data_IF_141359450856
#
_entry.id   IF_141359450856
#
_cell.length_a   1.000
_cell.length_b   1.000
_cell.length_c   1.000
_cell.angle_alpha   90.00
_cell.angle_beta   90.00
_cell.angle_gamma   90.00
#
_symmetry.space_group_name_H-M   'P 1'
#
loop_
_entity.id
_entity.type
_entity.pdbx_description
1 polymer ?
#
# COMPACT_ATOMS: atom_id res chain seq x y z
N UNK A 1 15.87 -16.89 -26.75
CA UNK A 1 16.13 -16.70 -25.37
C UNK A 1 15.21 -17.33 -24.57
N UNK A 2 15.52 -17.96 -23.36
CA UNK A 2 14.67 -18.75 -22.10
C UNK A 2 13.49 -17.83 -21.52
N UNK A 3 12.43 -17.94 -21.31
CA UNK A 3 11.11 -17.25 -20.76
C UNK A 3 11.10 -17.98 -19.52
N UNK A 4 10.76 -17.50 -18.57
CA UNK A 4 10.38 -18.32 -17.37
C UNK A 4 8.87 -17.31 -16.64
N UNK A 5 7.72 -18.33 -16.44
CA UNK A 5 6.37 -17.51 -16.03
C UNK A 5 6.24 -17.43 -14.48
N UNK A 6 6.02 -16.28 -14.52
CA UNK A 6 5.54 -15.73 -12.78
C UNK A 6 4.64 -16.75 -12.13
N UNK A 7 5.44 -17.30 -11.16
CA UNK A 7 4.25 -18.17 -9.98
C UNK A 7 2.99 -17.58 -9.70
N UNK A 8 2.57 -15.96 -9.12
CA UNK A 8 1.44 -15.71 -8.48
C UNK A 8 0.24 -15.12 -9.80
N UNK A 9 1.26 -14.89 -10.91
CA UNK A 9 0.14 -14.30 -12.00
C UNK A 9 0.48 -14.98 -13.45
N UNK A 10 0.98 -15.93 -13.51
CA UNK A 10 1.17 -16.55 -14.98
C UNK A 10 1.62 -15.60 -16.27
N UNK A 11 2.07 -14.61 -15.76
CA UNK A 11 2.88 -13.94 -16.82
C UNK A 11 4.56 -14.79 -17.43
N UNK A 12 4.64 -14.18 -18.36
CA UNK A 12 5.76 -14.51 -19.55
C UNK A 12 7.29 -13.76 -19.22
N UNK A 13 8.13 -13.60 -18.32
CA UNK A 13 9.06 -12.86 -17.90
C UNK A 13 10.50 -13.51 -18.66
N UNK A 14 11.47 -12.39 -18.98
CA UNK A 14 12.03 -12.98 -19.19
C UNK A 14 13.57 -13.87 -18.27
N UNK A 15 14.04 -15.14 -18.86
CA UNK A 15 14.83 -16.08 -18.13
C UNK A 15 15.51 -15.05 -16.75
N UNK A 16 16.06 -14.31 -17.05
CA UNK A 16 17.06 -12.95 -16.25
C UNK A 16 16.04 -12.47 -15.14
N UNK A 17 15.12 -12.27 -15.38
CA UNK A 17 14.34 -11.16 -14.86
C UNK A 17 14.51 -11.60 -13.31
N UNK A 18 14.71 -10.69 -12.48
CA UNK A 18 14.72 -10.91 -11.20
C UNK A 18 13.41 -11.07 -10.28
N UNK A 19 12.26 -9.73 -11.02
CA UNK A 19 10.95 -10.03 -10.72
C UNK A 19 10.08 -9.81 -11.84
N UNK A 20 8.93 -10.21 -11.11
CA UNK A 20 8.06 -10.66 -12.35
C UNK A 20 7.70 -9.12 -13.15
N UNK A 21 7.69 -8.83 -14.72
CA UNK A 21 7.35 -7.39 -14.54
C UNK A 21 5.77 -7.02 -15.00
N UNK A 22 4.76 -7.50 -14.50
CA UNK A 22 3.70 -7.66 -14.52
C UNK A 22 3.54 -7.49 -13.05
N UNK A 23 3.37 -8.28 -12.13
CA UNK A 23 3.32 -8.12 -10.37
C UNK A 23 4.34 -7.30 -9.83
N UNK A 24 5.19 -7.69 -10.06
CA UNK A 24 6.48 -7.16 -9.18
C UNK A 24 6.86 -8.42 -8.13
N UNK A 25 6.45 -9.76 -7.81
CA UNK A 25 6.58 -10.70 -7.41
C UNK A 25 7.96 -11.26 -7.31
N UNK A 26 9.16 -11.05 -6.72
CA UNK A 26 10.78 -11.85 -6.78
C UNK A 26 10.26 -13.05 -7.26
N UNK A 27 10.99 -13.28 -8.37
CA UNK A 27 11.35 -14.76 -8.97
C UNK A 27 12.44 -15.79 -7.46
N UNK A 28 13.05 -14.91 -6.73
CA UNK A 28 13.89 -15.46 -5.83
C UNK A 28 13.56 -15.92 -4.42
N UNK A 29 11.74 -15.75 -4.01
CA UNK A 29 11.52 -16.46 -3.19
C UNK A 29 11.66 -17.94 -3.15
N UNK A 30 12.43 -18.79 -2.90
CA UNK A 30 11.99 -19.82 -2.94
C UNK A 30 11.07 -20.50 -1.83
N UNK A 31 10.28 -21.29 -2.14
CA UNK A 31 9.05 -22.14 -1.05
C UNK A 31 9.58 -22.58 0.07
N UNK A 32 9.46 -22.61 0.94
CA UNK A 32 10.36 -22.95 2.18
C UNK A 32 10.48 -24.49 2.02
N UNK A 33 11.50 -25.19 2.32
CA UNK A 33 11.81 -26.33 1.82
C UNK A 33 10.84 -27.35 3.08
N UNK A 34 9.96 -28.36 2.72
CA UNK A 34 9.82 -29.41 3.91
C UNK A 34 10.65 -29.86 4.33
N UNK A 35 10.74 -29.96 5.50
CA UNK A 35 11.49 -30.34 6.30
C UNK A 35 11.66 -31.97 6.43
N UNK A 36 12.84 -32.80 5.42
CA UNK A 36 13.04 -33.87 5.26
C UNK A 36 13.46 -34.68 6.98
N UNK A 37 12.77 -35.95 6.64
CA UNK A 37 12.47 -36.54 7.73
C UNK A 37 14.34 -37.36 7.62
N UNK A 38 14.75 -36.89 9.03
CA UNK A 38 15.56 -37.52 9.69
C UNK A 38 14.83 -39.02 10.35
N UNK A 39 15.21 -40.26 9.96
CA UNK A 39 14.72 -41.15 11.22
C UNK A 39 15.80 -41.34 11.81
N UNK A 40 15.64 -40.94 12.98
CA UNK A 40 16.50 -41.88 14.55
C UNK A 40 15.14 -42.25 15.55
N UNK A 41 14.55 -43.86 15.57
CA UNK A 41 13.45 -43.81 16.68
C UNK A 41 14.60 -44.71 17.47
N UNK A 42 13.92 -44.79 18.59
CA UNK A 42 14.08 -44.40 20.36
C UNK A 42 14.30 -45.41 21.35
N UNK A 43 14.54 -45.53 22.68
CA UNK A 43 13.42 -45.54 23.26
C UNK A 43 13.43 -44.33 24.86
N UNK A 44 12.57 -44.43 25.34
CA UNK A 44 10.77 -44.14 25.92
C UNK A 44 11.15 -42.89 27.03
N UNK A 45 9.56 -41.88 26.60
CA UNK A 45 8.62 -41.45 27.58
C UNK A 45 7.36 -41.24 27.04
N UNK A 46 6.26 -41.74 27.73
CA UNK A 46 4.70 -42.05 27.23
C UNK A 46 4.11 -40.62 27.84
N UNK A 47 2.83 -40.70 27.09
CA UNK A 47 2.60 -39.77 26.17
C UNK A 47 1.88 -38.27 25.98
N UNK A 48 2.39 -37.63 25.30
CA UNK A 48 1.71 -35.91 25.62
C UNK A 48 0.13 -35.98 24.70
N UNK A 49 -0.97 -35.30 25.14
CA UNK A 49 -2.07 -35.14 24.32
C UNK A 49 -1.99 -34.70 23.11
N UNK A 50 -2.90 -35.11 22.06
CA UNK A 50 -3.47 -35.13 21.13
C UNK A 50 -4.06 -33.80 20.75
N UNK A 51 -3.31 -33.27 19.69
CA UNK A 51 -3.86 -31.91 18.83
C UNK A 51 -5.10 -32.40 18.08
N UNK A 52 -6.45 -32.20 18.50
CA UNK A 52 -7.50 -32.38 18.00
C UNK A 52 -7.77 -30.73 16.77
N UNK A 53 -8.24 -30.98 15.28
CA UNK A 53 -8.54 -30.54 14.56
C UNK A 53 -9.81 -29.17 14.88
N UNK A 54 -9.44 -27.84 15.35
CA UNK A 54 -9.83 -26.95 16.03
C UNK A 54 -11.24 -26.75 15.24
N UNK A 55 -12.34 -26.51 15.98
CA UNK A 55 -13.94 -26.78 15.75
C UNK A 55 -14.34 -24.92 15.12
N UNK A 56 -15.35 -24.73 14.34
CA UNK A 56 -15.54 -23.50 13.72
C UNK A 56 -16.07 -22.54 15.00
N UNK A 57 -16.26 -22.67 16.45
CA UNK A 57 -16.38 -22.43 17.51
C UNK A 57 -14.79 -21.04 17.61
N UNK A 58 -13.73 -21.97 17.48
CA UNK A 58 -12.60 -20.99 17.95
C UNK A 58 -12.08 -20.15 16.85
N UNK A 59 -12.97 -20.04 15.38
CA UNK A 59 -12.54 -19.16 14.48
C UNK A 59 -13.27 -18.11 14.73
N UNK A 60 -14.36 -18.14 15.25
CA UNK A 60 -15.40 -17.32 15.34
C UNK A 60 -14.70 -16.08 17.31
N UNK A 61 -14.28 -16.53 17.51
CA UNK A 61 -13.52 -16.42 19.35
C UNK A 61 -12.12 -15.83 18.63
N UNK A 62 -11.20 -15.76 17.91
CA UNK A 62 -10.07 -15.33 16.97
C UNK A 62 -10.95 -13.75 16.71
N UNK A 63 -11.91 -14.19 15.29
CA UNK A 63 -12.64 -13.41 14.87
C UNK A 63 -13.16 -11.99 15.47
N UNK A 64 -13.80 -12.42 16.87
CA UNK A 64 -13.91 -11.29 17.87
C UNK A 64 -13.41 -10.99 19.13
N UNK A 65 -11.36 -11.50 19.08
CA UNK A 65 -10.65 -10.68 19.58
C UNK A 65 -10.03 -9.76 18.59
N UNK A 66 -10.16 -9.67 16.84
CA UNK A 66 -9.73 -8.86 16.21
C UNK A 66 -10.44 -8.23 16.31
N UNK A 67 -11.99 -7.62 16.10
CA UNK A 67 -12.23 -6.87 16.55
C UNK A 67 -12.84 -6.45 17.59
N UNK A 68 -12.16 -6.87 19.01
CA UNK A 68 -12.35 -6.44 19.64
C UNK A 68 -10.75 -5.32 19.70
N UNK A 69 -10.06 -5.32 19.06
CA UNK A 69 -8.39 -5.08 18.77
C UNK A 69 -8.81 -3.86 18.39
N UNK A 70 -9.31 -3.82 17.13
CA UNK A 70 -9.82 -2.65 16.10
C UNK A 70 -10.98 -1.61 16.85
N UNK A 71 -11.52 -2.03 17.72
CA UNK A 71 -12.67 -1.28 18.67
C UNK A 71 -11.83 -0.43 20.11
N UNK A 72 -10.79 -1.36 20.37
CA UNK A 72 -9.91 -0.74 21.79
C UNK A 72 -8.64 0.15 20.81
N UNK A 73 -8.59 0.47 20.12
CA UNK A 73 -7.74 1.55 19.05
C UNK A 73 -8.23 2.94 18.72
N UNK A 74 -9.61 2.27 18.36
CA UNK A 74 -10.83 3.76 18.13
C UNK A 74 -10.82 4.01 18.77
N UNK A 75 -11.24 3.69 20.37
CA UNK A 75 -11.75 3.71 20.99
C UNK A 75 -10.77 4.84 22.16
N UNK A 76 -9.24 4.51 22.20
CA UNK A 76 -8.06 4.96 22.19
C UNK A 76 -7.73 6.51 21.59
N UNK A 77 -8.11 6.48 20.35
CA UNK A 77 -7.74 7.39 19.83
C UNK A 77 -8.89 8.51 19.79
N UNK A 78 -10.28 8.26 20.25
CA UNK A 78 -11.62 8.51 20.66
C UNK A 78 -11.04 9.43 22.38
N UNK A 79 -10.66 8.81 23.15
CA UNK A 79 -10.33 8.78 24.29
C UNK A 79 -9.52 10.20 24.57
N UNK A 80 -8.18 10.26 23.31
CA UNK A 80 -7.90 11.47 23.73
C UNK A 80 -8.22 12.49 24.29
N UNK A 81 -8.77 13.48 24.71
CA UNK A 81 -9.20 15.02 24.58
C UNK A 81 -8.26 15.31 23.42
N UNK A 82 -9.42 16.41 22.41
CA UNK A 82 -8.28 16.83 21.44
C UNK A 82 -7.68 17.79 21.65
N UNK A 83 -6.37 17.46 21.74
CA UNK A 83 -5.23 18.87 21.94
C UNK A 83 -6.17 19.87 21.76
N UNK A 84 -6.19 19.92 22.79
CA UNK A 84 -7.26 22.08 23.19
C UNK A 84 -6.40 22.82 22.45
N UNK A 85 -7.11 23.25 21.35
CA UNK A 85 -6.18 24.18 20.43
C UNK A 85 -6.59 25.50 20.99
N UNK A 86 -5.75 26.42 22.00
CA UNK A 86 -6.12 27.17 22.76
C UNK A 86 -6.26 28.04 21.36
N UNK A 87 -7.27 29.25 21.62
CA UNK A 87 -7.96 30.34 21.16
C UNK A 87 -6.36 30.93 20.22
N UNK A 88 -5.57 30.77 21.01
CA UNK A 88 -4.17 31.52 20.33
C UNK A 88 -4.02 30.46 19.16
N UNK A 89 -3.64 29.32 19.45
CA UNK A 89 -3.03 28.35 18.07
C UNK A 89 -3.98 28.70 16.77
N UNK A 90 -5.23 28.56 17.59
CA UNK A 90 -6.27 28.42 16.25
C UNK A 90 -6.63 29.99 15.24
N UNK A 91 -5.41 30.97 16.09
CA UNK A 91 -5.56 32.51 15.76
C UNK A 91 -4.37 32.43 14.29
N UNK A 92 -3.28 31.79 15.13
CA UNK A 92 -1.95 31.62 14.13
C UNK A 92 -2.43 30.79 12.82
N UNK A 93 -2.89 31.36 12.03
CA UNK A 93 -2.93 30.45 10.79
C UNK A 93 -1.73 29.82 9.95
N UNK A 94 -1.63 28.51 9.30
CA UNK A 94 -0.46 28.17 9.26
C UNK A 94 0.93 29.23 8.08
N UNK A 95 1.42 29.09 8.56
CA UNK A 95 2.67 29.79 8.13
C UNK A 95 3.24 29.47 6.86
N UNK A 96 2.89 27.85 6.50
CA UNK A 96 3.11 27.83 5.63
C UNK A 96 2.02 27.04 4.30
N UNK A 97 1.27 28.11 4.54
CA UNK A 97 0.20 28.09 3.87
C UNK A 97 0.41 27.64 2.22
N UNK A 98 1.40 28.54 1.57
CA UNK A 98 1.26 28.51 0.25
C UNK A 98 1.81 27.13 0.15
N UNK A 99 2.67 26.68 0.41
CA UNK A 99 3.48 25.49 0.66
C UNK A 99 2.63 24.33 0.34
N UNK A 100 1.93 24.66 1.47
CA UNK A 100 0.67 22.97 1.68
C UNK A 100 -0.60 23.09 1.03
N UNK A 101 -0.89 24.80 0.16
CA UNK A 101 -1.88 24.64 -0.96
C UNK A 101 -1.13 24.36 -1.92
N UNK A 102 0.19 24.32 -2.65
CA UNK A 102 1.04 23.90 -3.55
C UNK A 102 1.03 22.36 -3.49
N UNK A 103 0.92 21.64 -2.23
CA UNK A 103 1.22 20.36 -2.46
C UNK A 103 -0.40 19.97 -2.00
N UNK A 104 -1.54 20.71 -1.83
CA UNK A 104 -2.61 19.81 -1.93
C UNK A 104 -3.63 19.74 -3.56
N UNK A 105 -2.88 21.03 -3.89
CA UNK A 105 -3.06 20.98 -5.46
C UNK A 105 -2.40 19.95 -6.05
N UNK A 106 -1.19 19.33 -6.28
CA UNK A 106 -0.43 18.84 -6.07
C UNK A 106 -1.06 16.89 -6.08
N UNK A 107 -1.85 16.75 -5.09
CA UNK A 107 -1.85 15.31 -4.68
C UNK A 107 -3.10 15.39 -5.56
N UNK A 108 -4.37 16.46 -5.72
CA UNK A 108 -5.58 16.53 -6.81
C UNK A 108 -5.06 16.22 -8.11
N UNK A 109 -4.10 16.79 -8.38
CA UNK A 109 -3.60 16.44 -10.02
C UNK A 109 -3.36 15.57 -10.42
N UNK A 110 -2.51 14.88 -9.21
CA UNK A 110 -2.05 13.12 -9.35
C UNK A 110 -3.10 12.25 -9.61
N UNK A 111 -4.16 12.02 -8.48
CA UNK A 111 -5.43 11.57 -8.13
C UNK A 111 -5.89 11.79 -9.93
N UNK A 112 -6.65 12.87 -9.71
CA UNK A 112 -6.96 13.11 -11.48
C UNK A 112 -6.12 12.55 -12.76
N UNK A 113 -4.96 12.58 -12.48
CA UNK A 113 -4.09 11.89 -13.55
C UNK A 113 -4.31 10.16 -13.38
N UNK A 114 -3.85 9.84 -12.65
CA UNK A 114 -4.29 8.48 -12.11
C UNK A 114 -5.70 7.68 -12.35
N UNK A 115 -6.87 8.68 -12.16
CA UNK A 115 -7.62 8.32 -12.68
C UNK A 115 -8.07 8.62 -14.27
N UNK A 116 -7.31 9.48 -14.72
CA UNK A 116 -7.58 9.29 -16.23
C UNK A 116 -6.96 7.89 -16.70
N UNK A 117 -5.64 7.52 -16.30
CA UNK A 117 -5.05 6.82 -16.75
C UNK A 117 -5.75 5.59 -16.50
N UNK A 118 -6.84 5.47 -15.23
CA UNK A 118 -7.73 3.84 -14.94
C UNK A 118 -8.83 3.99 -16.14
N UNK A 119 -9.37 5.54 -16.42
CA UNK A 119 -9.94 5.63 -17.56
C UNK A 119 -9.75 5.31 -18.98
N UNK A 120 -8.81 6.05 -19.33
CA UNK A 120 -8.20 4.88 -20.74
C UNK A 120 -7.68 3.71 -21.06
N UNK A 121 -7.26 2.78 -19.87
CA UNK A 121 -7.05 1.68 -19.92
C UNK A 121 -8.52 0.59 -19.98
N UNK A 122 -9.22 1.26 -19.39
CA UNK A 122 -10.89 0.85 -19.06
C UNK A 122 -11.85 0.85 -20.60
N UNK A 123 -11.37 1.89 -21.29
CA UNK A 123 -11.79 2.30 -22.80
C UNK A 123 -11.27 1.72 -23.81
N UNK A 124 -10.02 1.03 -23.63
CA UNK A 124 -9.77 0.68 -24.45
C UNK A 124 -9.52 -0.79 -24.57
N UNK A 125 -10.04 -1.58 -25.74
CA UNK A 125 -10.11 -3.13 -26.42
C UNK A 125 -8.68 -3.41 -25.71
N UNK A 126 -8.91 -4.72 -25.06
CA UNK A 126 -8.14 -5.94 -24.54
C UNK A 126 -6.81 -5.52 -24.83
N UNK A 127 -5.64 -5.08 -24.23
CA UNK A 127 -4.34 -4.62 -25.22
C UNK A 127 -3.34 -5.12 -23.56
N UNK A 128 -3.28 -6.59 -23.95
CA UNK A 128 -2.18 -7.15 -23.12
C UNK A 128 -0.24 -6.19 -23.02
N UNK A 129 -0.49 -5.76 -24.76
CA UNK A 129 0.60 -5.28 -25.11
C UNK A 129 1.21 -3.62 -24.00
N UNK A 130 0.26 -3.29 -24.22
CA UNK A 130 0.04 -2.24 -23.23
C UNK A 130 0.87 -1.78 -21.95
N UNK A 131 0.93 -3.25 -21.44
CA UNK A 131 1.78 -3.80 -20.03
C UNK A 131 3.06 -4.34 -19.92
N UNK A 132 3.43 -3.82 -19.25
CA UNK A 132 5.15 -4.50 -19.02
C UNK A 132 6.07 -3.38 -19.06
N UNK A 133 7.21 -4.16 -19.36
CA UNK A 133 8.40 -2.69 -19.43
C UNK A 133 8.50 -1.57 -20.03
N UNK A 134 7.93 -1.96 -21.44
CA UNK A 134 7.42 -1.06 -22.81
C UNK A 134 6.41 -0.90 -22.96
N UNK A 135 5.54 -1.48 -21.86
CA UNK A 135 4.21 -0.97 -22.40
C UNK A 135 3.81 0.00 -21.94
N UNK A 136 2.88 1.08 -22.78
CA UNK A 136 2.54 2.66 -22.42
C UNK A 136 1.90 2.73 -21.41
N UNK A 137 1.19 2.02 -20.79
CA UNK A 137 0.35 2.01 -19.52
C UNK A 137 0.86 2.29 -18.38
N UNK A 138 2.52 1.33 -18.50
CA UNK A 138 3.17 0.93 -17.44
C UNK A 138 4.11 1.90 -17.51
N UNK A 139 4.94 2.61 -18.86
CA UNK A 139 5.13 3.92 -18.67
C UNK A 139 4.75 5.03 -18.24
N UNK A 140 3.42 4.90 -18.41
CA UNK A 140 2.76 6.52 -17.65
C UNK A 140 2.66 6.23 -16.46
N UNK A 141 1.91 5.16 -15.92
CA UNK A 141 2.14 4.98 -14.35
C UNK A 141 3.63 5.58 -14.29
N UNK A 142 4.49 5.05 -14.31
CA UNK A 142 5.95 5.10 -13.53
C UNK A 142 6.22 6.59 -13.70
N UNK A 143 6.05 7.68 -15.17
CA UNK A 143 5.64 9.01 -15.15
C UNK A 143 4.91 9.22 -13.75
N UNK A 144 3.99 8.66 -13.28
CA UNK A 144 3.69 8.93 -12.38
C UNK A 144 3.73 9.18 -10.81
N UNK A 145 4.04 8.09 -10.78
CA UNK A 145 4.96 7.51 -9.39
C UNK A 145 5.88 8.41 -9.33
N UNK A 146 6.58 8.54 -10.12
CA UNK A 146 8.32 9.63 -10.23
C UNK A 146 8.10 11.12 -10.06
N UNK A 147 7.27 12.02 -11.02
CA UNK A 147 6.82 12.91 -10.78
C UNK A 147 6.02 13.57 -9.53
N UNK A 148 4.99 12.94 -9.04
CA UNK A 148 4.90 13.42 -7.95
C UNK A 148 5.23 13.44 -6.50
N UNK A 149 6.41 12.87 -6.38
CA UNK A 149 7.16 12.96 -5.07
C UNK A 149 8.28 13.92 -5.71
N UNK A 150 8.64 13.63 -6.34
CA UNK A 150 9.80 14.91 -6.95
C UNK A 150 9.11 16.70 -6.58
N UNK A 151 7.88 16.37 -7.11
CA UNK A 151 7.38 18.07 -7.02
C UNK A 151 6.75 18.20 -5.71
N UNK A 152 6.49 17.42 -4.92
CA UNK A 152 6.63 17.83 -3.33
C UNK A 152 7.52 17.10 -2.54
N UNK A 153 8.77 17.02 -3.14
CA UNK A 153 9.96 17.15 -2.51
C UNK A 153 10.71 18.40 -2.75
N UNK A 154 9.99 19.30 -4.11
CA UNK A 154 10.75 20.45 -4.55
C UNK A 154 9.45 21.24 -3.74
N UNK A 155 8.61 21.54 -3.41
CA UNK A 155 8.00 22.18 -2.35
C UNK A 155 9.11 22.34 -0.83
N UNK A 156 10.08 21.98 -0.61
CA UNK A 156 10.92 22.38 0.57
C UNK A 156 10.01 22.35 1.56
N UNK A 157 8.72 21.65 2.16
CA UNK A 157 8.09 21.62 2.93
C UNK A 157 9.37 20.57 4.35
N UNK A 158 9.29 21.66 5.69
CA UNK A 158 9.70 21.45 6.69
C UNK A 158 9.93 20.39 7.30
N UNK A 159 10.64 19.52 7.91
CA UNK A 159 10.69 18.36 8.29
C UNK A 159 9.86 18.51 9.55
N UNK A 160 8.76 17.51 9.77
CA UNK A 160 7.85 17.68 10.89
C UNK A 160 8.20 17.85 12.55
N UNK A 161 9.95 17.19 12.67
CA UNK A 161 10.33 17.39 13.87
C UNK A 161 11.33 18.59 13.52
N UNK A 162 11.51 19.12 12.71
CA UNK A 162 12.22 20.17 12.84
C UNK A 162 11.38 21.42 13.13
N UNK A 163 9.68 21.67 13.01
CA UNK A 163 9.87 22.86 13.47
C UNK A 163 9.15 23.20 14.94
N UNK A 164 8.33 24.05 15.26
CA UNK A 164 8.40 24.71 16.82
C UNK A 164 6.76 24.10 16.56
N UNK A 165 6.73 22.74 17.94
CA UNK A 165 5.43 21.89 17.78
C UNK A 165 4.48 23.11 18.51
N UNK A 166 4.68 24.26 19.39
CA UNK A 166 3.67 24.82 19.55
C UNK A 166 3.10 26.16 18.23
N UNK A 167 4.25 26.38 17.93
CA UNK A 167 4.07 27.93 16.98
C UNK A 167 3.20 26.85 15.50
N UNK A 168 3.85 26.01 15.61
CA UNK A 168 3.11 24.86 14.03
C UNK A 168 2.31 23.77 13.94
N UNK A 169 1.13 23.91 15.17
CA UNK A 169 0.39 22.83 15.17
C UNK A 169 -0.44 22.77 14.17
N UNK A 170 -0.85 23.63 13.47
CA UNK A 170 -1.67 23.35 12.03
C UNK A 170 -0.99 22.93 11.04
N UNK A 171 0.48 23.32 11.06
CA UNK A 171 1.15 22.49 9.88
C UNK A 171 1.38 21.26 10.33
N UNK A 172 1.54 20.63 11.60
CA UNK A 172 1.79 19.79 12.15
C UNK A 172 0.64 18.56 11.88
N UNK A 173 -0.27 19.20 12.09
CA UNK A 173 -1.94 18.54 11.74
C UNK A 173 -2.09 18.35 10.41
N UNK A 174 -1.96 19.13 9.72
CA UNK A 174 -1.95 19.27 8.19
C UNK A 174 -1.15 18.28 7.76
N UNK A 175 0.05 18.07 8.14
CA UNK A 175 1.03 17.13 7.75
C UNK A 175 0.35 15.66 7.89
N UNK A 176 -0.19 15.53 9.05
CA UNK A 176 -0.94 14.13 9.27
C UNK A 176 -1.85 13.91 8.16
N UNK A 177 -2.99 14.56 8.57
CA UNK A 177 -3.66 14.84 7.42
C UNK A 177 -3.56 14.31 5.73
N UNK A 178 -2.69 15.14 5.42
CA UNK A 178 -2.11 14.62 4.15
C UNK A 178 -1.63 13.50 3.90
N UNK A 179 -0.82 13.19 4.48
CA UNK A 179 -0.02 12.06 4.67
C UNK A 179 -1.11 10.78 4.35
N UNK A 180 -2.16 11.00 5.34
CA UNK A 180 -3.52 9.81 5.42
C UNK A 180 -4.19 10.25 3.92
N UNK A 181 -4.45 11.18 3.67
CA UNK A 181 -5.05 11.41 2.22
C UNK A 181 -4.45 10.64 1.26
N UNK A 182 -2.82 11.32 1.13
CA UNK A 182 -1.58 10.34 0.16
C UNK A 182 -2.12 8.66 0.27
N UNK A 183 -2.31 8.07 1.40
CA UNK A 183 -1.79 6.50 1.60
C UNK A 183 -3.52 6.09 1.26
N UNK A 184 -4.61 6.80 1.39
CA UNK A 184 -5.95 6.42 0.96
C UNK A 184 -6.32 6.68 -0.39
N UNK A 185 -5.58 7.64 -1.63
CA UNK A 185 -5.33 8.06 -2.17
C UNK A 185 -4.32 6.51 -3.51
N UNK A 186 -3.68 6.60 -3.14
CA UNK A 186 -2.40 5.46 -3.44
C UNK A 186 -3.19 3.87 -3.37
N UNK A 187 -4.12 3.80 -2.11
CA UNK A 187 -4.78 2.20 -1.97
C UNK A 187 -5.73 2.26 -3.12
N UNK A 188 -6.86 3.32 -3.18
CA UNK A 188 -7.77 3.71 -3.40
C UNK A 188 -7.59 3.46 -5.28
N UNK A 189 -6.49 3.85 -5.69
CA UNK A 189 -5.71 3.48 -7.53
C UNK A 189 -5.69 2.36 -7.19
N UNK A 190 -4.57 1.59 -6.40
CA UNK A 190 -3.89 0.13 -6.59
C UNK A 190 -4.90 -1.00 -6.80
N UNK A 191 -5.96 -0.75 -6.16
CA UNK A 191 -6.96 -1.58 -5.40
C UNK A 191 -7.72 -1.28 -7.24
N UNK A 192 -7.96 -0.16 -7.68
CA UNK A 192 -9.09 -0.06 -9.18
C UNK A 192 -8.04 -0.36 -10.15
N UNK A 193 -6.47 0.15 -10.29
CA UNK A 193 -6.05 -0.20 -11.33
C UNK A 193 -5.63 -1.86 -11.39
N UNK A 194 -5.47 -2.61 -10.67
CA UNK A 194 -5.56 -4.38 -10.22
C UNK A 194 -6.42 -4.95 -11.04
N UNK A 195 -8.02 -4.28 -10.81
CA UNK A 195 -8.65 -5.25 -11.19
C UNK A 195 -9.29 -4.48 -13.09
N UNK A 196 -8.74 -3.22 -13.37
CA UNK A 196 -8.65 -3.01 -14.84
C UNK A 196 -8.03 -3.68 -15.47
N UNK A 197 -6.73 -4.18 -14.81
CA UNK A 197 -5.26 -5.02 -15.30
C UNK A 197 -5.71 -6.42 -15.41
N UNK A 198 -6.63 -7.12 -14.82
CA UNK A 198 -7.28 -8.48 -14.50
C UNK A 198 -8.40 -8.55 -16.05
N UNK A 199 -9.06 -7.42 -15.87
CA UNK A 199 -10.11 -7.46 -16.69
C UNK A 199 -9.24 -7.14 -18.21
N UNK A 200 -8.45 -6.85 -18.41
CA UNK A 200 -7.65 -6.18 -19.71
C UNK A 200 -6.94 -7.79 -20.13
N UNK A 201 -6.50 -8.35 -19.15
CA UNK A 201 -5.64 -9.68 -19.45
C UNK A 201 -7.01 -10.76 -19.95
N UNK A 202 -7.71 -10.93 -19.37
CA UNK A 202 -8.77 -11.95 -19.00
C UNK A 202 -9.52 -12.05 -20.69
N UNK A 203 -9.22 -10.71 -21.32
CA UNK A 203 -9.66 -11.21 -23.16
C UNK A 203 -8.77 -11.77 -24.00
N UNK A 204 -7.85 -12.63 -22.87
CA UNK A 204 -7.30 -13.43 -23.89
C UNK A 204 -7.21 -15.01 -23.84
#
# INVERSE_FOLDING_TARGET
>A
MKKKKCFKCGYWNAGDALYCTLCYEPFNKKPAPAPAEKQLQPPAARPGPVRQPLKPLLLKAILLALVVSAAGTALYVASRPPASETAAAKARGNRFKDKTDAAEKLLADNIQAKEALLTEISAAAPDPEGFGPEGRYTRRLIELIEAYPEAINALALPCPTCVDEEKDAVYLNWTEEHKRREAEAFENFSRRYQAVIEKQLAGK
#
